data_IF_806936263203
#
_entry.id   IF_806936263203
#
_cell.length_a   1.000
_cell.length_b   1.000
_cell.length_c   1.000
_cell.angle_alpha   90.00
_cell.angle_beta   90.00
_cell.angle_gamma   90.00
#
_symmetry.space_group_name_H-M   'P 1'
#
loop_
_entity.id
_entity.type
_entity.pdbx_description
1 polymer ?
#
# COMPACT_ATOMS: atom_id res chain seq x y z
N UNK A 1 38.49 -26.66 52.41
CA UNK A 1 38.26 -27.39 51.41
C UNK A 1 39.34 -27.07 49.71
N UNK A 2 40.00 -27.66 49.74
CA UNK A 2 40.59 -27.75 47.94
C UNK A 2 40.23 -27.34 46.90
N UNK A 3 39.54 -26.78 46.01
CA UNK A 3 39.60 -26.98 44.22
C UNK A 3 40.58 -25.85 43.60
N UNK A 4 40.87 -26.76 42.79
CA UNK A 4 41.88 -26.16 41.91
C UNK A 4 41.74 -25.24 40.71
N UNK A 5 42.56 -24.30 39.92
CA UNK A 5 42.96 -23.72 39.22
C UNK A 5 42.52 -24.78 37.73
N UNK A 6 41.90 -24.18 36.74
CA UNK A 6 41.87 -24.99 35.47
C UNK A 6 41.76 -23.85 34.18
N UNK A 7 42.80 -23.71 34.03
CA UNK A 7 43.08 -23.24 32.57
C UNK A 7 42.37 -24.17 31.42
N UNK A 8 41.59 -23.64 30.96
CA UNK A 8 41.07 -24.54 29.58
C UNK A 8 41.51 -23.49 28.66
N UNK A 9 42.36 -24.61 27.72
CA UNK A 9 43.14 -24.34 26.73
C UNK A 9 41.79 -24.38 25.76
N UNK A 10 41.16 -23.41 24.98
CA UNK A 10 40.87 -23.37 23.57
C UNK A 10 41.92 -23.30 22.68
N UNK A 11 41.47 -23.98 21.38
CA UNK A 11 42.68 -23.91 20.22
C UNK A 11 41.72 -22.95 19.37
N UNK A 12 42.31 -21.82 18.93
CA UNK A 12 42.10 -20.63 17.97
C UNK A 12 41.89 -21.44 16.62
N UNK A 13 39.94 -21.30 16.53
CA UNK A 13 39.80 -21.84 15.34
C UNK A 13 39.68 -20.45 13.94
N UNK A 14 41.05 -20.90 13.05
CA UNK A 14 41.13 -19.86 11.80
C UNK A 14 39.47 -19.62 11.33
N UNK A 15 38.63 -19.04 11.63
CA UNK A 15 37.13 -19.08 10.87
C UNK A 15 37.99 -17.44 9.51
N UNK A 16 38.32 -18.64 8.79
CA UNK A 16 38.53 -17.73 7.27
C UNK A 16 37.01 -17.56 7.10
N UNK A 17 36.93 -15.74 7.55
CA UNK A 17 35.95 -15.06 7.49
C UNK A 17 35.61 -15.19 5.75
N UNK A 18 34.54 -16.08 4.88
CA UNK A 18 33.87 -15.79 3.63
C UNK A 18 33.71 -13.82 3.82
N UNK A 19 33.57 -13.29 3.37
CA UNK A 19 33.45 -12.12 3.26
C UNK A 19 32.47 -12.30 2.32
N UNK A 20 31.00 -12.46 2.52
CA UNK A 20 29.77 -12.77 2.07
C UNK A 20 29.66 -11.14 1.74
N UNK A 21 29.72 -9.89 1.01
CA UNK A 21 29.65 -8.89 0.85
C UNK A 21 28.23 -8.94 0.72
N UNK A 22 27.25 -8.73 2.11
CA UNK A 22 25.50 -8.44 1.42
C UNK A 22 25.70 -7.36 0.40
N UNK A 23 24.95 -8.04 -0.58
CA UNK A 23 24.44 -7.01 -1.15
C UNK A 23 23.24 -6.45 -0.93
N UNK A 24 23.34 -4.91 -0.64
CA UNK A 24 21.96 -4.39 -0.52
C UNK A 24 21.30 -4.18 -1.70
N UNK A 25 20.22 -5.13 -1.28
CA UNK A 25 19.37 -5.07 -2.52
C UNK A 25 19.01 -3.36 -2.26
N UNK A 26 18.62 -2.60 -2.99
CA UNK A 26 18.14 -1.05 -3.00
C UNK A 26 16.63 -1.44 -3.14
N UNK A 27 15.82 -1.30 -2.10
CA UNK A 27 14.90 -1.98 -2.20
C UNK A 27 14.10 -0.73 -3.38
N UNK A 28 13.32 -1.52 -4.30
CA UNK A 28 12.27 -0.61 -5.10
C UNK A 28 10.52 -0.71 -4.68
N UNK A 29 10.28 1.20 -4.99
CA UNK A 29 8.89 1.02 -4.57
C UNK A 29 8.13 1.16 -6.08
N UNK A 30 6.87 0.95 -5.72
CA UNK A 30 5.99 1.23 -6.99
C UNK A 30 5.83 3.15 -6.80
N UNK A 31 5.65 3.51 -8.23
CA UNK A 31 5.05 4.91 -8.55
C UNK A 31 4.12 5.24 -8.33
N UNK A 32 3.19 6.27 -8.28
CA UNK A 32 2.18 6.55 -8.54
C UNK A 32 2.18 7.82 -8.72
N UNK A 33 1.76 8.54 -9.45
CA UNK A 33 1.50 9.65 -10.72
C UNK A 33 -0.48 10.00 -10.48
N UNK A 34 -0.96 8.93 -10.25
CA UNK A 34 -2.51 9.68 -9.84
C UNK A 34 -2.85 8.97 -8.41
N UNK A 35 -2.78 9.99 -7.09
CA UNK A 35 -3.59 8.98 -5.74
C UNK A 35 -4.98 8.07 -5.98
N UNK A 36 -5.37 8.59 -6.63
CA UNK A 36 -6.88 7.60 -6.46
C UNK A 36 -6.63 6.26 -6.96
N UNK A 37 -5.38 5.97 -7.89
CA UNK A 37 -5.30 4.59 -8.30
C UNK A 37 -4.21 3.99 -7.37
N UNK A 38 -3.20 4.88 -6.67
CA UNK A 38 -2.90 4.54 -5.73
C UNK A 38 -3.49 3.62 -4.02
N UNK A 39 -4.56 4.83 -3.96
CA UNK A 39 -5.67 4.52 -3.16
C UNK A 39 -6.11 2.96 -3.06
N UNK A 40 -6.55 3.11 -4.53
CA UNK A 40 -7.08 1.48 -4.90
C UNK A 40 -6.00 0.41 -4.64
N UNK A 41 -4.99 0.71 -5.20
CA UNK A 41 -3.86 -0.19 -4.92
C UNK A 41 -3.64 -0.52 -3.23
N UNK A 42 -3.65 0.40 -2.61
CA UNK A 42 -3.60 0.41 -0.99
C UNK A 42 -4.54 -0.70 -0.85
N UNK A 43 -5.77 -0.48 -1.09
CA UNK A 43 -7.42 -0.73 -0.69
C UNK A 43 -7.08 -2.75 -1.07
N UNK A 44 -6.52 -3.05 -2.17
CA UNK A 44 -5.72 -4.27 -2.07
C UNK A 44 -5.01 -4.79 -1.34
N UNK A 45 -3.59 -4.32 -1.53
CA UNK A 45 -2.78 -4.80 -0.73
C UNK A 45 -2.72 -4.47 0.89
N UNK A 46 -3.25 -3.86 1.66
CA UNK A 46 -3.87 -3.31 2.98
C UNK A 46 -4.98 -3.90 3.33
N UNK A 47 -6.35 -3.91 2.63
CA UNK A 47 -7.08 -4.62 3.69
C UNK A 47 -7.66 -6.12 3.02
N UNK A 48 -7.75 -6.03 1.25
CA UNK A 48 -8.21 -7.19 1.12
C UNK A 48 -7.14 -8.38 0.98
N UNK A 49 -6.17 -7.98 1.08
CA UNK A 49 -5.19 -9.20 1.43
C UNK A 49 -3.85 -8.98 2.15
N UNK A 50 -4.30 -8.47 3.19
CA UNK A 50 -3.67 -7.67 4.18
C UNK A 50 -1.98 -7.99 4.48
N UNK A 51 -1.51 -7.52 3.13
CA UNK A 51 0.05 -7.72 2.91
C UNK A 51 0.84 -6.37 3.54
N UNK A 52 0.29 -5.52 3.79
CA UNK A 52 0.61 -3.79 4.06
C UNK A 52 0.21 -3.88 5.80
N UNK A 53 0.92 -4.35 6.61
CA UNK A 53 0.33 -4.12 8.15
C UNK A 53 1.55 -3.27 8.33
N UNK A 54 1.15 -2.55 9.97
CA UNK A 54 -0.33 -2.89 10.45
C UNK A 54 -1.31 -2.35 9.17
N UNK A 55 -2.60 -2.91 9.11
CA UNK A 55 -3.45 -2.04 8.88
C UNK A 55 -3.75 -0.45 9.20
N UNK A 56 -4.20 0.65 8.46
CA UNK A 56 -4.13 1.81 9.01
C UNK A 56 -5.80 2.06 9.29
N UNK A 57 -6.19 2.37 10.34
CA UNK A 57 -7.47 2.59 11.07
C UNK A 57 -7.43 3.67 11.59
N UNK A 58 -8.26 5.08 11.17
CA UNK A 58 -9.12 6.36 11.35
C UNK A 58 -9.42 6.50 13.29
N UNK A 59 -10.07 5.56 13.67
CA UNK A 59 -10.31 5.72 15.09
C UNK A 59 -9.02 5.36 15.65
N UNK A 60 -7.89 4.13 15.55
CA UNK A 60 -6.88 3.83 16.23
C UNK A 60 -5.63 5.31 15.67
N UNK A 61 -5.63 5.71 14.53
CA UNK A 61 -4.64 6.87 14.37
C UNK A 61 -5.66 7.88 15.16
N UNK A 62 -6.68 7.71 15.18
CA UNK A 62 -6.86 9.64 16.30
C UNK A 62 -6.18 9.43 17.72
N UNK A 63 -6.31 8.13 18.50
CA UNK A 63 -6.02 7.65 19.67
C UNK A 63 -4.37 7.79 19.96
N UNK A 64 -3.74 7.76 18.44
CA UNK A 64 -2.44 7.76 18.83
C UNK A 64 -2.29 8.95 18.89
N UNK A 65 -2.45 10.03 17.78
CA UNK A 65 -2.25 11.03 17.52
C UNK A 65 -3.28 11.87 17.67
N UNK A 66 -3.63 11.95 19.51
CA UNK A 66 -4.65 12.68 19.72
C UNK A 66 -4.41 14.39 19.86
N UNK A 67 -3.01 14.77 19.73
CA UNK A 67 -3.04 16.11 19.35
C UNK A 67 -3.87 17.27 18.25
N UNK A 68 -3.71 15.81 17.13
CA UNK A 68 -4.34 16.61 16.09
C UNK A 68 -5.83 16.87 15.60
N UNK A 69 -6.55 16.26 16.67
CA UNK A 69 -8.01 16.66 17.11
C UNK A 69 -8.43 16.13 15.83
N UNK A 70 -8.13 14.41 15.67
CA UNK A 70 -8.75 14.07 14.22
C UNK A 70 -10.57 13.99 14.22
N UNK A 71 -11.32 14.47 13.66
CA UNK A 71 -12.56 14.01 13.05
C UNK A 71 -13.17 12.92 12.90
N UNK A 72 -13.51 11.88 13.83
CA UNK A 72 -13.49 10.59 12.97
C UNK A 72 -15.48 10.63 12.70
N UNK A 73 -15.82 11.65 12.65
CA UNK A 73 -16.85 11.54 11.64
C UNK A 73 -17.20 12.81 10.81
N UNK A 74 -16.15 12.99 9.94
CA UNK A 74 -15.50 14.19 8.91
C UNK A 74 -16.80 13.50 7.66
N UNK A 75 -17.41 14.71 7.33
CA UNK A 75 -17.36 13.74 6.11
C UNK A 75 -16.76 14.74 4.78
N UNK A 76 -15.55 15.27 5.31
CA UNK A 76 -14.75 15.90 4.57
C UNK A 76 -13.62 14.88 4.50
N UNK A 77 -12.48 15.21 3.76
CA UNK A 77 -10.76 14.80 4.20
C UNK A 77 -10.41 15.00 5.44
N UNK A 78 -9.99 14.22 5.63
CA UNK A 78 -9.06 13.88 7.12
C UNK A 78 -7.38 14.21 6.56
N UNK A 79 -7.22 15.35 6.34
CA UNK A 79 -5.86 15.62 5.91
C UNK A 79 -4.74 14.98 6.40
N UNK A 80 -4.78 14.43 7.58
CA UNK A 80 -3.60 13.61 7.97
C UNK A 80 -3.87 12.50 7.70
N UNK A 81 -4.77 11.74 7.50
CA UNK A 81 -5.09 10.24 6.76
C UNK A 81 -4.76 10.40 5.70
N UNK A 82 -4.96 11.50 5.07
CA UNK A 82 -4.59 11.85 3.44
C UNK A 82 -3.09 11.96 3.00
N UNK A 83 -2.38 12.26 3.77
CA UNK A 83 -0.89 12.70 4.22
C UNK A 83 0.20 11.59 4.08
N UNK A 84 -0.69 10.49 5.25
CA UNK A 84 -0.30 9.28 5.46
C UNK A 84 -0.39 8.75 4.15
N UNK A 85 -1.35 8.52 3.57
CA UNK A 85 -1.36 7.47 2.30
C UNK A 85 -0.78 8.29 1.10
N UNK A 86 -0.79 9.67 1.06
CA UNK A 86 0.35 10.13 0.31
C UNK A 86 1.98 9.53 0.44
N UNK A 87 2.26 9.90 1.94
CA UNK A 87 3.86 9.03 2.04
C UNK A 87 4.04 7.69 1.74
N UNK A 88 3.16 6.84 2.44
CA UNK A 88 2.96 5.14 2.42
C UNK A 88 3.92 4.61 0.77
N UNK A 89 4.90 4.55 1.26
CA UNK A 89 5.87 3.65 0.44
C UNK A 89 5.71 2.62 0.05
N UNK A 90 5.06 1.79 -0.98
CA UNK A 90 4.80 0.49 -1.55
C UNK A 90 6.19 -0.42 -2.20
N UNK A 91 6.49 -1.15 -1.56
CA UNK A 91 7.18 -2.40 -2.14
C UNK A 91 7.31 -2.62 -3.44
N UNK A 92 7.93 -2.74 -4.72
CA UNK A 92 7.72 -3.35 -5.76
C UNK A 92 7.21 -4.85 -5.92
N UNK A 93 7.76 -5.52 -4.68
CA UNK A 93 7.59 -7.07 -4.09
C UNK A 93 5.81 -6.91 -3.93
N UNK A 94 5.29 -6.63 -3.77
CA UNK A 94 3.54 -6.17 -3.82
C UNK A 94 3.01 -6.54 -4.82
N UNK A 95 3.39 -6.07 -6.06
CA UNK A 95 3.24 -5.44 -6.98
C UNK A 95 1.97 -7.00 -7.48
N UNK A 96 3.12 -7.87 -7.74
CA UNK A 96 2.73 -9.23 -8.22
C UNK A 96 1.80 -9.72 -7.72
N UNK A 97 1.07 -9.34 -6.66
CA UNK A 97 0.04 -10.31 -5.56
C UNK A 97 -1.15 -9.39 -6.24
N UNK A 98 -1.77 -8.00 -6.65
CA UNK A 98 -2.26 -7.47 -6.97
C UNK A 98 -2.75 -7.73 -8.53
N UNK A 99 -3.83 -8.32 -8.72
CA UNK A 99 -4.54 -9.44 -9.82
C UNK A 99 -6.26 -8.82 -9.90
N UNK A 100 -6.47 -7.90 -9.14
CA UNK A 100 -8.22 -7.69 -9.48
C UNK A 100 -8.38 -6.02 -8.33
N UNK A 101 -8.72 -5.10 -9.24
CA UNK A 101 -9.24 -4.11 -8.01
C UNK A 101 -10.46 -3.76 -7.93
N UNK A 102 -11.57 -3.63 -6.97
CA UNK A 102 -12.68 -3.73 -7.01
C UNK A 102 -12.99 -1.93 -6.41
N UNK A 103 -13.54 -1.16 -7.07
CA UNK A 103 -13.54 0.01 -6.00
C UNK A 103 -15.37 0.30 -5.61
N UNK A 104 -15.37 0.06 -4.50
CA UNK A 104 -17.18 0.84 -3.91
C UNK A 104 -16.48 2.06 -2.82
N UNK A 105 -18.25 2.27 -2.98
CA UNK A 105 -18.22 3.39 -1.96
C UNK A 105 -18.13 3.12 -0.06
N UNK A 106 -18.08 1.66 0.12
CA UNK A 106 -17.82 1.01 1.17
C UNK A 106 -16.49 0.96 1.47
N UNK A 107 -15.42 0.95 0.78
CA UNK A 107 -14.53 0.32 0.85
C UNK A 107 -13.24 1.45 1.85
N UNK A 108 -12.99 0.39 2.86
CA UNK A 108 -11.90 0.68 4.06
C UNK A 108 -11.27 2.23 3.90
N UNK A 109 -10.23 2.30 2.85
CA UNK A 109 -9.23 3.24 2.33
C UNK A 109 -10.55 4.19 2.52
N UNK A 110 -11.28 4.17 1.75
CA UNK A 110 -12.10 5.81 1.62
C UNK A 110 -13.00 6.04 3.09
N UNK A 111 -13.44 5.12 3.55
CA UNK A 111 -13.91 5.38 4.94
C UNK A 111 -13.14 6.11 5.74
N UNK A 112 -11.65 5.67 5.69
CA UNK A 112 -10.44 6.02 6.33
C UNK A 112 -9.89 7.72 6.05
N UNK A 113 -9.98 8.25 4.71
CA UNK A 113 -10.21 9.22 4.62
C UNK A 113 -11.27 10.57 4.47
N UNK A 114 -12.48 9.75 4.30
CA UNK A 114 -13.38 10.10 5.11
C UNK A 114 -14.68 9.50 5.91
N UNK A 115 -14.66 8.91 6.94
CA UNK A 115 -15.07 8.46 8.06
C UNK A 115 -16.71 8.21 7.39
N UNK A 116 -17.57 9.74 7.08
CA UNK A 116 -18.69 9.71 6.99
C UNK A 116 -18.94 9.71 5.44
N UNK A 117 -18.39 9.09 4.64
CA UNK A 117 -18.37 9.11 2.97
C UNK A 117 -19.73 8.08 2.78
N UNK A 118 -20.63 8.96 1.36
CA UNK A 118 -22.16 8.17 1.17
C UNK A 118 -21.37 8.08 -0.32
N UNK A 119 -20.94 7.79 -1.03
CA UNK A 119 -20.51 7.68 -1.94
C UNK A 119 -20.83 8.21 -3.07
N UNK A 120 -22.01 9.69 -2.94
CA UNK A 120 -22.30 10.43 -4.01
C UNK A 120 -21.45 11.08 -4.40
N UNK A 121 -20.65 11.42 -4.25
CA UNK A 121 -19.75 12.37 -4.85
C UNK A 121 -18.42 11.74 -5.90
N UNK A 122 -17.86 12.92 -6.81
CA UNK A 122 -16.60 11.77 -7.51
C UNK A 122 -15.23 11.80 -6.77
N UNK A 123 -14.92 12.49 -5.56
CA UNK A 123 -13.47 12.53 -5.06
C UNK A 123 -12.69 11.80 -5.25
N UNK A 124 -13.26 10.57 -5.37
CA UNK A 124 -12.65 9.13 -5.51
C UNK A 124 -12.64 8.56 -6.62
N UNK A 125 -13.22 8.99 -8.06
CA UNK A 125 -13.02 9.05 -9.28
C UNK A 125 -11.72 8.85 -9.76
N UNK A 126 -11.24 7.56 -10.50
CA UNK A 126 -10.20 7.07 -11.26
C UNK A 126 -10.53 7.66 -12.86
N UNK A 127 -10.13 8.58 -12.65
CA UNK A 127 -10.69 9.15 -14.04
C UNK A 127 -9.90 9.68 -14.83
N UNK A 128 -8.21 9.28 -14.41
CA UNK A 128 -6.82 8.90 -15.28
C UNK A 128 -5.96 8.06 -14.22
N UNK A 129 -5.28 7.49 -15.45
CA UNK A 129 -4.39 6.15 -14.84
C UNK A 129 -3.34 5.99 -16.08
N UNK A 130 -1.70 6.41 -15.79
CA UNK A 130 -0.97 6.38 -16.93
C UNK A 130 -0.48 4.70 -16.56
N UNK A 131 0.20 4.31 -18.57
CA UNK A 131 0.66 3.00 -18.75
C UNK A 131 1.28 2.47 -18.29
N UNK A 132 2.52 3.64 -17.83
CA UNK A 132 3.43 3.77 -16.79
C UNK A 132 3.24 2.43 -15.31
N UNK A 133 1.93 3.57 -14.62
CA UNK A 133 1.74 3.03 -13.21
C UNK A 133 1.45 1.71 -13.56
N UNK A 134 -0.13 1.36 -14.61
CA UNK A 134 -0.53 -0.28 -14.89
C UNK A 134 0.37 -1.08 -15.12
N UNK A 135 1.83 -1.17 -15.65
CA UNK A 135 2.77 -1.77 -16.56
C UNK A 135 3.40 -2.42 -14.99
N UNK A 136 3.21 -1.63 -14.02
CA UNK A 136 3.56 -2.17 -12.28
C UNK A 136 2.95 -3.74 -12.06
N UNK A 137 2.08 -3.45 -12.34
CA UNK A 137 0.84 -4.88 -11.43
C UNK A 137 1.03 -5.47 -13.09
N UNK A 138 1.87 -6.74 -13.10
CA UNK A 138 2.27 -7.71 -14.06
C UNK A 138 1.05 -8.88 -14.53
N UNK A 139 -0.03 -8.74 -12.73
CA UNK A 139 -0.97 -9.92 -12.76
C UNK A 139 -2.07 -9.77 -12.85
N UNK A 140 -2.39 -7.87 -13.14
CA UNK A 140 -3.91 -7.25 -12.58
C UNK A 140 -4.31 -7.98 -14.21
N UNK A 141 -5.75 -8.25 -13.80
CA UNK A 141 -6.77 -8.70 -14.93
C UNK A 141 -7.94 -8.23 -15.23
N UNK A 142 -8.54 -7.75 -13.79
CA UNK A 142 -9.84 -7.32 -13.55
C UNK A 142 -9.73 -6.03 -12.92
N UNK A 143 -10.70 -5.09 -13.39
CA UNK A 143 -10.44 -3.69 -12.52
C UNK A 143 -12.38 -3.37 -12.64
N UNK A 144 -12.72 -3.42 -11.25
CA UNK A 144 -14.28 -2.92 -11.07
C UNK A 144 -13.83 -1.11 -10.66
N UNK A 145 -14.05 -0.16 -11.67
CA UNK A 145 -13.21 1.28 -10.95
C UNK A 145 -15.01 2.26 -10.89
N UNK A 146 -14.84 3.23 -10.00
CA UNK A 146 -15.71 4.62 -9.92
C UNK A 146 -14.99 5.58 -10.79
N UNK A 147 -15.94 5.58 -11.72
CA UNK A 147 -15.10 6.99 -12.76
C UNK A 147 -16.14 7.72 -13.63
N UNK A 148 -16.29 9.39 -13.37
CA UNK A 148 -16.92 10.22 -14.65
C UNK A 148 -16.19 10.08 -15.77
N UNK A 149 -15.32 9.77 -16.16
CA UNK A 149 -14.53 9.81 -17.52
C UNK A 149 -13.78 8.12 -17.75
N UNK A 150 -14.98 7.21 -17.98
CA UNK A 150 -15.12 5.92 -17.77
C UNK A 150 -14.38 5.38 -19.31
N UNK A 151 -14.53 5.69 -20.06
CA UNK A 151 -14.41 5.71 -21.94
C UNK A 151 -12.76 5.88 -22.23
N UNK A 152 -12.32 7.18 -21.15
CA UNK A 152 -10.59 7.28 -21.32
C UNK A 152 -10.09 6.34 -21.17
N UNK A 153 -10.59 6.09 -19.37
CA UNK A 153 -9.95 5.11 -18.37
C UNK A 153 -9.50 3.89 -19.14
N UNK A 154 -10.78 3.67 -19.90
CA UNK A 154 -11.12 2.31 -19.91
C UNK A 154 -9.68 1.39 -21.14
N UNK A 155 -9.69 2.62 -22.32
CA UNK A 155 -8.80 2.19 -23.02
C UNK A 155 -7.23 2.56 -22.80
N UNK A 156 -6.82 3.26 -21.40
CA UNK A 156 -5.61 2.43 -21.08
C UNK A 156 -5.32 1.30 -20.31
N UNK A 157 -6.51 0.59 -19.70
CA UNK A 157 -6.74 -0.36 -19.15
C UNK A 157 -6.58 -1.59 -20.28
N UNK A 158 -7.31 -1.24 -20.74
CA UNK A 158 -7.22 -2.55 -22.43
C UNK A 158 -5.87 -2.36 -22.95
N UNK A 159 -5.01 -1.42 -23.05
CA UNK A 159 -3.77 -1.41 -23.50
C UNK A 159 -2.77 -2.11 -23.40
N UNK A 160 -3.21 -2.69 -21.67
CA UNK A 160 -2.38 -3.62 -20.96
C UNK A 160 -2.84 -4.91 -20.96
N UNK A 161 -4.13 -5.56 -21.31
CA UNK A 161 -4.77 -6.31 -21.33
C UNK A 161 -5.85 -6.32 -20.18
N UNK A 162 -5.91 -5.23 -19.23
CA UNK A 162 -6.90 -5.46 -18.23
C UNK A 162 -8.30 -5.38 -18.66
N UNK A 163 -9.14 -6.02 -18.42
CA UNK A 163 -10.76 -5.72 -18.63
C UNK A 163 -11.22 -5.10 -17.39
N UNK A 164 -12.20 -3.88 -17.60
CA UNK A 164 -12.52 -3.02 -16.95
C UNK A 164 -13.86 -2.28 -16.79
N UNK A 165 -14.96 -2.58 -15.36
CA UNK A 165 -15.80 -2.59 -15.56
C UNK A 165 -16.11 -1.00 -14.29
N UNK A 166 -18.05 -0.19 -14.52
CA UNK A 166 -17.56 0.45 -13.96
C UNK A 166 -18.76 0.22 -13.27
N UNK A 167 -18.80 0.90 -11.62
CA UNK A 167 -19.37 1.11 -10.81
C UNK A 167 -20.66 2.41 -10.93
#
# INVERSE_FOLDING_TARGET
>A
MRYPLTISYYPEIKHERQKSNPKVVQEKYLRFDNLNFKLAIIQVLMYDLEVLRPAFDIFDFSEEFSELDIDTESTELVEPALEYFKNLQISQKYASLVKEIDMDGGNEIFMNLIPQWDGEDSIFDLNEVSLAELKQFPNLRQATIMSSNFEQVKETFAAVGVDVELV
#
